data_IF_043823995436
#
_entry.id   IF_043823995436
#
_cell.length_a   1.000
_cell.length_b   1.000
_cell.length_c   1.000
_cell.angle_alpha   90.00
_cell.angle_beta   90.00
_cell.angle_gamma   90.00
#
_symmetry.space_group_name_H-M   'P 1'
#
loop_
_entity.id
_entity.type
_entity.pdbx_description
1 polymer ?
#
# COMPACT_ATOMS: atom_id res chain seq x y z
N UNK A 1 -47.06 28.64 -39.74
CA UNK A 1 -45.75 29.03 -38.88
C UNK A 1 -45.84 29.58 -37.92
N UNK A 2 -45.18 29.61 -36.79
CA UNK A 2 -44.76 30.69 -36.30
C UNK A 2 -43.59 31.23 -36.14
N UNK A 3 -43.34 32.42 -36.65
CA UNK A 3 -41.84 32.96 -36.34
C UNK A 3 -41.08 32.55 -35.76
N UNK A 4 -41.70 32.53 -34.33
CA UNK A 4 -40.38 32.15 -33.02
C UNK A 4 -39.85 30.54 -33.45
N UNK A 5 -40.63 29.74 -33.88
CA UNK A 5 -40.49 28.03 -33.97
C UNK A 5 -39.05 27.79 -34.72
N UNK A 6 -38.52 28.57 -35.79
CA UNK A 6 -37.43 28.34 -36.59
C UNK A 6 -35.84 28.79 -35.52
N UNK A 7 -36.22 29.99 -34.95
CA UNK A 7 -35.53 30.60 -34.27
C UNK A 7 -35.52 29.85 -32.85
N UNK A 8 -36.03 28.99 -32.47
CA UNK A 8 -36.61 28.19 -30.95
C UNK A 8 -35.28 26.87 -31.46
N UNK A 9 -36.04 26.26 -32.30
CA UNK A 9 -35.19 25.39 -32.99
C UNK A 9 -34.01 25.47 -33.63
N UNK A 10 -33.77 26.22 -34.44
CA UNK A 10 -31.91 26.82 -34.38
C UNK A 10 -30.87 26.84 -33.01
N UNK A 11 -31.75 27.44 -31.49
CA UNK A 11 -31.32 27.78 -30.43
C UNK A 11 -31.26 26.20 -29.81
N UNK A 12 -32.66 25.65 -29.61
CA UNK A 12 -32.04 24.26 -29.19
C UNK A 12 -31.33 22.98 -30.13
N UNK A 13 -31.08 23.27 -31.41
CA UNK A 13 -30.09 22.29 -31.77
C UNK A 13 -28.69 23.01 -31.73
N UNK A 14 -28.58 23.86 -31.23
CA UNK A 14 -27.16 24.44 -31.39
C UNK A 14 -27.01 24.25 -29.46
N UNK A 15 -27.52 24.21 -29.11
CA UNK A 15 -27.48 23.54 -27.34
C UNK A 15 -27.39 22.36 -27.44
N UNK A 16 -28.47 21.42 -28.14
CA UNK A 16 -27.78 20.19 -28.07
C UNK A 16 -26.54 19.84 -28.91
N UNK A 17 -26.07 20.32 -29.77
CA UNK A 17 -24.75 20.07 -30.44
C UNK A 17 -23.79 20.52 -29.37
N UNK A 18 -23.43 22.25 -28.80
CA UNK A 18 -22.28 22.16 -27.73
C UNK A 18 -22.53 21.40 -26.87
N UNK A 19 -23.86 20.64 -26.05
CA UNK A 19 -23.47 19.74 -24.99
C UNK A 19 -23.41 18.37 -25.54
N UNK A 20 -23.64 17.88 -26.90
CA UNK A 20 -22.82 16.53 -27.52
C UNK A 20 -21.15 16.85 -27.79
N UNK A 21 -20.70 18.01 -27.83
CA UNK A 21 -19.62 18.45 -28.09
C UNK A 21 -18.77 18.73 -27.13
N UNK A 22 -19.28 18.74 -25.88
CA UNK A 22 -18.95 19.37 -24.56
C UNK A 22 -18.83 17.55 -24.02
N UNK A 23 -19.61 16.99 -24.64
CA UNK A 23 -19.78 15.37 -23.74
C UNK A 23 -19.01 14.45 -24.46
N UNK A 24 -18.91 14.72 -25.57
CA UNK A 24 -17.39 14.19 -26.48
C UNK A 24 -16.12 14.26 -26.02
N UNK A 25 -16.19 15.54 -25.85
CA UNK A 25 -14.29 16.34 -25.31
C UNK A 25 -14.35 15.51 -23.86
N UNK A 26 -15.32 15.95 -23.06
CA UNK A 26 -14.94 15.48 -21.90
C UNK A 26 -14.93 13.79 -21.27
N UNK A 27 -15.51 13.29 -22.24
CA UNK A 27 -15.23 11.74 -22.44
C UNK A 27 -13.90 11.61 -22.86
N UNK A 28 -13.15 12.33 -23.95
CA UNK A 28 -12.05 11.91 -24.49
C UNK A 28 -11.31 12.48 -23.51
N UNK A 29 -11.17 13.35 -22.83
CA UNK A 29 -10.12 13.93 -21.95
C UNK A 29 -10.51 13.06 -20.85
N UNK A 30 -11.36 12.45 -20.22
CA UNK A 30 -11.49 11.68 -18.69
C UNK A 30 -10.26 11.14 -19.02
N UNK A 31 -9.93 10.50 -19.45
CA UNK A 31 -8.58 9.65 -19.12
C UNK A 31 -7.25 10.27 -18.96
N UNK A 32 -6.79 11.51 -19.89
CA UNK A 32 -6.02 12.66 -19.35
C UNK A 32 -6.59 13.44 -17.83
N UNK A 33 -7.11 13.14 -17.64
CA UNK A 33 -8.19 13.90 -16.05
C UNK A 33 -7.28 12.78 -15.51
N UNK A 34 -7.71 11.99 -15.79
CA UNK A 34 -7.46 10.59 -14.64
C UNK A 34 -5.77 10.40 -14.91
N UNK A 35 -5.27 10.53 -15.39
CA UNK A 35 -3.33 10.32 -15.58
C UNK A 35 -2.98 11.99 -14.96
N UNK A 36 -3.47 12.77 -15.05
CA UNK A 36 -3.10 13.81 -14.42
C UNK A 36 -3.38 13.91 -12.71
N UNK A 37 -4.53 13.51 -12.59
CA UNK A 37 -4.67 12.92 -11.32
C UNK A 37 -4.24 12.07 -10.12
N UNK A 38 -3.50 10.77 -11.04
CA UNK A 38 -2.37 10.08 -10.72
C UNK A 38 -0.95 10.83 -10.83
N UNK A 39 -0.65 11.73 -11.48
CA UNK A 39 0.57 12.38 -11.38
C UNK A 39 0.81 13.31 -10.43
N UNK A 40 -0.16 14.01 -9.99
CA UNK A 40 -0.44 15.06 -8.96
C UNK A 40 -0.64 14.01 -7.62
N UNK A 41 -0.98 13.12 -7.39
CA UNK A 41 -0.83 12.13 -6.16
C UNK A 41 0.48 11.37 -6.08
N UNK A 42 1.45 11.08 -7.10
CA UNK A 42 2.85 10.78 -7.11
C UNK A 42 3.44 11.83 -6.67
N UNK A 43 3.28 12.97 -7.39
CA UNK A 43 4.27 14.23 -7.00
C UNK A 43 3.87 14.42 -5.59
N UNK A 44 2.66 14.58 -4.92
CA UNK A 44 2.53 14.59 -3.27
C UNK A 44 3.38 13.55 -2.74
N UNK A 45 3.29 12.30 -2.96
CA UNK A 45 3.74 11.29 -2.45
C UNK A 45 5.85 11.62 -2.61
N UNK A 46 6.03 12.25 -3.55
CA UNK A 46 7.86 12.63 -3.80
C UNK A 46 8.27 13.89 -3.33
N UNK A 47 7.04 15.07 -2.73
CA UNK A 47 7.33 15.96 -2.34
C UNK A 47 8.37 16.02 -1.39
N UNK A 48 7.94 14.97 0.03
CA UNK A 48 8.46 15.20 1.07
C UNK A 48 10.14 14.99 1.21
N UNK A 49 10.39 13.83 -0.28
CA UNK A 49 11.41 14.00 -0.61
C UNK A 49 12.63 15.05 -1.16
N UNK A 50 11.62 15.66 -2.21
CA UNK A 50 12.07 16.74 -2.76
C UNK A 50 12.06 17.79 -2.09
N UNK A 51 11.48 18.33 -0.81
CA UNK A 51 11.57 19.35 0.01
C UNK A 51 12.86 18.46 0.86
N UNK A 52 13.38 17.62 1.13
CA UNK A 52 14.25 18.01 2.32
C UNK A 52 15.62 18.03 1.16
N UNK A 53 15.56 17.63 -0.07
CA UNK A 53 16.55 17.74 -0.77
C UNK A 53 17.20 19.29 -0.88
N UNK A 54 15.61 19.83 -0.99
CA UNK A 54 15.89 21.37 -1.17
C UNK A 54 16.09 22.73 -0.37
N UNK A 55 15.42 22.26 0.66
CA UNK A 55 16.09 22.30 2.30
C UNK A 55 17.81 22.64 2.52
N UNK A 56 18.11 21.30 2.41
CA UNK A 56 19.60 20.98 1.99
C UNK A 56 20.13 21.65 0.94
N UNK A 57 19.79 22.77 0.11
CA UNK A 57 20.80 23.76 -1.03
C UNK A 57 20.46 23.12 -2.17
N UNK A 58 20.20 21.71 -2.46
CA UNK A 58 19.68 20.95 -3.92
C UNK A 58 18.89 22.05 -4.65
N UNK A 59 18.78 22.91 -5.83
CA UNK A 59 18.07 23.16 -6.37
C UNK A 59 16.74 22.59 -7.30
N UNK A 60 15.73 22.86 -6.94
CA UNK A 60 14.66 22.14 -6.40
C UNK A 60 13.83 21.19 -7.75
N UNK A 61 14.71 21.84 -8.82
CA UNK A 61 14.22 21.10 -10.46
C UNK A 61 15.46 19.58 -10.40
N UNK A 62 16.82 20.07 -9.70
CA UNK A 62 17.64 18.69 -9.71
C UNK A 62 17.19 17.65 -8.60
N UNK A 63 16.77 18.40 -7.05
CA UNK A 63 15.94 17.06 -6.02
C UNK A 63 15.09 16.59 -6.98
N UNK A 64 13.78 16.83 -7.69
CA UNK A 64 12.85 16.38 -8.26
C UNK A 64 13.32 15.48 -9.52
N UNK A 65 14.30 15.73 -10.29
CA UNK A 65 15.14 14.84 -11.43
C UNK A 65 16.03 13.71 -10.31
N UNK A 66 16.53 14.35 -9.35
CA UNK A 66 16.80 12.66 -8.50
C UNK A 66 16.06 11.93 -7.35
N UNK A 67 15.05 12.62 -7.49
CA UNK A 67 14.04 11.51 -6.81
C UNK A 67 13.21 10.54 -8.01
N UNK A 68 12.93 10.98 -8.43
CA UNK A 68 12.07 10.70 -9.82
C UNK A 68 12.97 9.63 -10.68
N UNK A 69 14.38 10.17 -10.99
CA UNK A 69 15.20 8.73 -11.39
C UNK A 69 15.89 7.93 -10.21
N UNK A 70 15.80 8.08 -9.17
CA UNK A 70 15.95 6.91 -8.26
C UNK A 70 14.65 6.00 -8.36
N UNK A 71 13.55 6.64 -8.30
CA UNK A 71 11.85 5.85 -8.25
C UNK A 71 12.08 4.92 -9.55
N UNK A 72 12.67 5.33 -10.71
CA UNK A 72 12.72 4.86 -12.06
C UNK A 72 13.69 3.60 -11.92
N UNK A 73 15.10 4.10 -11.95
CA UNK A 73 15.68 3.09 -11.47
C UNK A 73 15.28 1.82 -10.63
N UNK A 74 14.96 2.17 -9.26
CA UNK A 74 14.34 1.12 -8.45
C UNK A 74 13.54 0.43 -9.07
N UNK A 75 12.31 1.02 -9.85
CA UNK A 75 11.73 0.10 -10.14
C UNK A 75 11.76 -0.78 -11.56
N UNK A 76 12.29 -0.63 -12.63
CA UNK A 76 12.85 -0.79 -13.70
C UNK A 76 13.94 -2.02 -13.27
N UNK A 77 15.16 -1.74 -12.30
CA UNK A 77 15.64 -2.57 -11.65
C UNK A 77 14.89 -4.13 -11.11
N UNK A 78 13.54 -3.37 -10.42
CA UNK A 78 13.19 -4.82 -9.71
C UNK A 78 12.31 -5.40 -10.68
N UNK A 79 11.67 -5.09 -11.82
CA UNK A 79 10.56 -5.37 -12.79
C UNK A 79 11.83 -6.38 -13.54
N UNK A 80 13.10 -5.90 -13.99
CA UNK A 80 14.16 -6.90 -14.90
C UNK A 80 14.61 -7.93 -13.89
N UNK A 81 14.67 -7.67 -12.83
CA UNK A 81 15.30 -8.41 -11.65
C UNK A 81 14.23 -10.21 -11.40
N UNK A 82 13.25 -9.39 -11.02
CA UNK A 82 12.19 -10.51 -10.69
C UNK A 82 11.86 -10.96 -12.00
N UNK A 83 11.60 -10.53 -13.32
CA UNK A 83 11.29 -10.71 -14.59
C UNK A 83 12.11 -12.07 -15.18
N UNK A 84 13.52 -11.84 -14.93
CA UNK A 84 14.40 -12.92 -15.25
C UNK A 84 14.40 -13.75 -14.33
N UNK A 85 14.12 -13.63 -13.07
CA UNK A 85 14.18 -14.59 -11.98
C UNK A 85 12.84 -15.94 -11.93
N UNK A 86 11.77 -14.97 -12.55
CA UNK A 86 10.60 -15.68 -13.30
C UNK A 86 10.63 -16.45 -14.28
N UNK A 87 11.16 -16.03 -14.90
CA UNK A 87 11.24 -16.72 -16.41
C UNK A 87 12.10 -17.74 -15.96
N UNK A 88 13.07 -17.39 -15.47
CA UNK A 88 13.95 -19.12 -14.99
C UNK A 88 13.47 -20.28 -14.49
N UNK A 89 12.53 -19.33 -13.28
CA UNK A 89 12.38 -20.28 -12.49
C UNK A 89 11.19 -21.00 -12.99
N UNK A 90 10.41 -20.70 -14.27
CA UNK A 90 9.38 -21.46 -14.63
C UNK A 90 9.83 -22.28 -15.90
N UNK A 91 10.74 -22.04 -16.40
CA UNK A 91 11.85 -23.09 -17.28
C UNK A 91 11.93 -24.13 -16.28
N UNK A 92 12.46 -23.78 -15.35
CA UNK A 92 12.99 -24.47 -14.92
C UNK A 92 12.18 -26.01 -13.79
N UNK A 93 10.78 -25.46 -13.36
CA UNK A 93 9.79 -26.34 -13.11
C UNK A 93 9.28 -26.71 -14.23
N UNK A 94 9.62 -26.42 -15.18
CA UNK A 94 8.79 -27.23 -16.56
C UNK A 94 9.34 -28.18 -17.15
N UNK A 95 11.12 -28.27 -17.04
CA UNK A 95 11.43 -28.80 -17.43
C UNK A 95 12.08 -30.29 -16.54
N UNK A 96 11.96 -29.78 -15.36
CA UNK A 96 11.70 -30.55 -14.03
C UNK A 96 10.77 -30.97 -13.46
N UNK A 97 9.27 -30.79 -14.15
CA UNK A 97 8.38 -30.70 -13.63
C UNK A 97 8.06 -32.34 -12.90
N UNK A 98 8.56 -33.62 -13.90
CA UNK A 98 8.58 -35.33 -13.58
C UNK A 98 9.19 -35.38 -12.46
N UNK A 99 10.35 -34.80 -12.26
CA UNK A 99 11.53 -35.40 -11.03
C UNK A 99 10.73 -34.13 -9.71
N UNK A 100 10.53 -33.29 -9.96
CA UNK A 100 9.41 -32.98 -8.71
C UNK A 100 8.68 -33.53 -8.28
N UNK A 101 7.49 -34.21 -9.44
CA UNK A 101 6.57 -34.71 -8.54
C UNK A 101 7.04 -36.24 -8.41
N UNK A 102 7.80 -36.78 -8.95
CA UNK A 102 8.39 -37.78 -8.32
C UNK A 102 9.34 -37.73 -6.74
N UNK A 103 9.67 -37.13 -6.22
CA UNK A 103 10.48 -36.10 -4.93
C UNK A 103 9.42 -36.09 -4.13
N UNK A 104 8.40 -35.34 -4.41
CA UNK A 104 7.13 -35.04 -4.06
C UNK A 104 6.48 -36.27 -3.40
N UNK A 105 6.07 -37.46 -4.18
CA UNK A 105 5.55 -38.46 -4.01
C UNK A 105 6.18 -39.63 -2.95
N UNK A 106 7.74 -39.41 -3.22
CA UNK A 106 8.69 -40.62 -2.49
C UNK A 106 8.73 -39.57 -0.71
N UNK A 107 8.90 -37.83 -0.59
CA UNK A 107 8.82 -37.66 0.60
C UNK A 107 7.46 -37.65 0.91
N UNK A 108 6.38 -38.05 0.43
CA UNK A 108 5.08 -38.19 0.97
C UNK A 108 4.77 -39.63 1.81
N UNK A 109 5.44 -40.08 0.60
CA UNK A 109 5.00 -41.88 0.92
C UNK A 109 6.37 -41.97 2.51
N UNK A 110 8.01 -41.54 2.23
CA UNK A 110 8.42 -41.74 3.77
C UNK A 110 7.98 -40.96 4.68
N UNK A 111 7.72 -39.67 4.75
CA UNK A 111 7.20 -39.26 5.99
C UNK A 111 5.72 -39.28 6.27
N UNK A 112 4.59 -39.94 5.79
CA UNK A 112 3.54 -39.94 6.05
C UNK A 112 3.29 -41.39 5.88
N UNK A 113 4.30 -42.57 5.71
CA UNK A 113 4.12 -44.02 5.30
C UNK A 113 2.97 -44.78 4.63
N UNK A 114 2.54 -43.54 3.55
CA UNK A 114 1.63 -44.00 2.13
C UNK A 114 2.24 -44.87 1.18
N UNK A 115 1.16 -45.58 0.24
CA UNK A 115 2.06 -46.20 -0.65
C UNK A 115 1.10 -45.33 -1.78
N UNK A 116 1.51 -43.96 -2.11
CA UNK A 116 0.90 -43.26 -3.49
C UNK A 116 1.48 -44.22 -4.91
N UNK A 117 0.75 -44.27 -5.83
CA UNK A 117 1.26 -44.82 -7.07
C UNK A 117 1.17 -43.89 -7.96
N UNK A 118 2.44 -43.84 -8.64
CA UNK A 118 2.78 -43.23 -9.98
C UNK A 118 2.06 -43.12 -10.84
N UNK A 119 1.46 -44.38 -10.92
CA UNK A 119 0.71 -44.30 -12.66
C UNK A 119 -0.77 -43.61 -12.43
N UNK A 120 -1.55 -43.35 -11.53
CA UNK A 120 -2.79 -42.26 -11.30
C UNK A 120 -2.48 -41.10 -11.52
N UNK A 121 -1.49 -40.66 -11.36
CA UNK A 121 -1.30 -39.03 -11.48
C UNK A 121 -0.14 -37.92 -12.38
N UNK A 122 0.57 -38.88 -12.79
CA UNK A 122 1.02 -38.83 -14.09
C UNK A 122 0.62 -38.68 -15.68
N UNK A 123 -0.35 -39.43 -15.52
CA UNK A 123 -1.09 -39.98 -16.92
C UNK A 123 -2.06 -38.70 -16.97
N UNK A 124 -2.63 -38.36 -15.57
CA UNK A 124 -4.09 -37.53 -15.44
C UNK A 124 -3.57 -35.84 -15.93
N UNK A 125 -2.28 -35.51 -15.64
CA UNK A 125 -1.56 -34.08 -15.58
C UNK A 125 -0.53 -34.00 -16.53
N UNK A 126 0.24 -35.25 -17.19
CA UNK A 126 0.75 -34.74 -18.47
C UNK A 126 0.21 -34.63 -19.87
N UNK A 127 -0.78 -35.05 -19.46
CA UNK A 127 -1.51 -35.03 -21.25
C UNK A 127 -2.46 -33.87 -20.94
N UNK A 128 -2.58 -33.79 -19.96
CA UNK A 128 -3.26 -32.28 -20.04
C UNK A 128 -3.33 -30.99 -20.88
N UNK A 129 -4.37 -30.75 -21.93
CA UNK A 129 -4.28 -29.78 -23.10
C UNK A 129 -4.09 -28.39 -22.71
N UNK A 130 -4.17 -27.78 -21.31
CA UNK A 130 -4.31 -26.39 -20.70
C UNK A 130 -2.73 -26.37 -20.75
N UNK A 131 -1.70 -27.36 -20.42
CA UNK A 131 -0.38 -26.41 -20.35
C UNK A 131 0.31 -26.60 -21.66
N UNK A 132 -0.16 -27.12 -22.45
CA UNK A 132 -0.05 -27.29 -23.60
C UNK A 132 -0.30 -25.80 -24.60
N UNK A 133 -1.43 -25.74 -24.18
CA UNK A 133 -2.61 -24.33 -25.06
C UNK A 133 -1.60 -23.04 -23.84
N UNK A 134 -1.38 -23.62 -22.85
CA UNK A 134 -0.69 -22.20 -22.10
C UNK A 134 0.66 -21.40 -22.25
N UNK A 135 1.44 -22.49 -22.95
CA UNK A 135 2.85 -22.17 -23.45
C UNK A 135 2.70 -21.83 -24.93
N UNK A 136 1.94 -22.42 -25.70
CA UNK A 136 1.46 -22.29 -27.24
C UNK A 136 1.09 -20.49 -27.08
N UNK A 137 -0.37 -20.69 -26.20
CA UNK A 137 -0.61 -18.77 -26.01
C UNK A 137 0.44 -17.74 -25.74
N UNK A 138 1.33 -18.28 -24.81
CA UNK A 138 1.99 -17.34 -24.06
C UNK A 138 2.93 -16.72 -25.32
N UNK A 139 3.10 -17.96 -26.46
CA UNK A 139 4.27 -17.52 -27.64
C UNK A 139 3.76 -16.73 -28.91
N UNK A 140 2.34 -17.01 -28.80
CA UNK A 140 1.59 -16.09 -29.85
C UNK A 140 0.69 -14.75 -29.99
N UNK A 141 1.95 -14.40 -28.78
CA UNK A 141 0.90 -12.79 -28.70
C UNK A 141 2.24 -11.66 -28.64
N UNK A 142 3.25 -11.97 -29.37
CA UNK A 142 4.52 -10.83 -30.00
C UNK A 142 3.77 -9.56 -30.67
N UNK A 143 2.28 -9.59 -31.58
CA UNK A 143 2.09 -8.79 -32.30
C UNK A 143 1.07 -7.69 -31.87
N UNK A 144 -0.15 -7.88 -30.50
CA UNK A 144 -0.44 -7.29 -29.94
C UNK A 144 -0.36 -6.67 -28.53
N UNK A 145 1.18 -7.11 -28.38
CA UNK A 145 1.77 -6.70 -27.00
C UNK A 145 2.37 -4.89 -27.62
N UNK A 146 2.88 -5.15 -29.41
CA UNK A 146 3.43 -4.08 -29.22
C UNK A 146 2.76 -2.71 -29.09
N UNK A 147 1.15 -2.76 -29.61
CA UNK A 147 0.59 -1.16 -29.28
C UNK A 147 0.11 -1.13 -27.76
N UNK A 148 -0.15 -1.97 -27.35
CA UNK A 148 -0.72 -2.00 -25.62
C UNK A 148 0.87 -1.78 -25.15
N UNK A 149 2.04 -1.83 -24.97
CA UNK A 149 3.40 -1.67 -24.68
C UNK A 149 3.45 -0.26 -24.73
N UNK A 150 3.50 -0.16 -26.28
CA UNK A 150 3.23 1.50 -26.58
C UNK A 150 2.70 2.33 -25.87
N UNK A 151 1.45 2.36 -26.32
CA UNK A 151 0.41 3.06 -25.26
C UNK A 151 0.54 3.26 -23.61
N UNK A 152 0.62 2.03 -23.26
CA UNK A 152 1.21 2.03 -21.54
C UNK A 152 2.88 3.09 -21.74
N UNK A 153 3.82 2.81 -22.41
CA UNK A 153 4.56 3.48 -22.45
C UNK A 153 4.52 5.18 -22.00
N UNK A 154 3.40 5.21 -23.15
CA UNK A 154 3.34 6.91 -23.46
C UNK A 154 2.22 7.01 -22.38
N UNK A 155 1.41 6.53 -21.45
CA UNK A 155 0.92 6.60 -20.61
C UNK A 155 1.61 6.98 -19.23
N UNK A 156 2.66 6.17 -19.17
CA UNK A 156 3.72 6.15 -18.06
C UNK A 156 4.53 7.51 -18.17
N UNK A 157 4.64 7.64 -19.20
CA UNK A 157 5.77 8.90 -19.46
C UNK A 157 5.13 10.37 -19.44
N UNK A 158 3.58 9.88 -19.83
CA UNK A 158 2.60 10.81 -19.50
C UNK A 158 2.39 11.44 -17.89
N UNK A 159 1.94 10.81 -17.32
CA UNK A 159 2.21 10.48 -15.63
C UNK A 159 3.23 10.60 -14.94
N UNK A 160 4.39 10.63 -15.44
CA UNK A 160 5.97 11.21 -14.67
C UNK A 160 6.29 12.30 -15.34
N UNK A 161 6.07 12.95 -16.10
CA UNK A 161 6.02 14.38 -17.02
C UNK A 161 5.46 14.97 -16.34
N UNK A 162 4.15 14.55 -15.92
CA UNK A 162 3.37 15.71 -15.49
C UNK A 162 3.58 15.48 -13.85
N UNK A 163 3.91 14.38 -13.43
CA UNK A 163 4.33 14.37 -11.94
C UNK A 163 5.52 15.31 -11.81
N UNK A 164 6.56 15.04 -12.34
CA UNK A 164 8.32 15.47 -12.51
C UNK A 164 7.90 17.17 -12.05
N UNK A 165 6.73 17.87 -13.29
CA UNK A 165 6.59 19.56 -13.42
C UNK A 165 5.49 19.84 -12.04
N UNK A 166 4.96 19.14 -11.80
CA UNK A 166 4.00 19.08 -10.15
C UNK A 166 5.19 19.35 -9.30
N UNK A 167 5.46 18.39 -9.00
CA UNK A 167 6.84 18.50 -8.06
C UNK A 167 8.01 19.69 -7.87
N UNK A 168 8.58 19.66 -9.32
CA UNK A 168 9.74 20.63 -9.62
C UNK A 168 9.23 21.89 -9.38
N UNK A 169 7.68 22.38 -9.83
CA UNK A 169 7.31 23.80 -9.68
C UNK A 169 6.06 23.76 -8.84
N UNK A 170 6.41 22.95 -7.92
CA UNK A 170 5.22 23.06 -6.67
C UNK A 170 4.76 24.40 -6.36
N UNK A 171 5.57 25.20 -5.57
CA UNK A 171 5.53 26.27 -4.89
C UNK A 171 5.22 27.60 -6.21
N UNK A 172 5.18 27.09 -7.33
CA UNK A 172 4.66 28.26 -8.62
C UNK A 172 3.28 27.95 -8.70
N UNK A 173 2.81 26.28 -8.67
CA UNK A 173 1.41 25.89 -8.64
C UNK A 173 0.62 26.25 -6.97
N UNK A 174 1.46 26.29 -6.18
CA UNK A 174 0.23 26.80 -4.92
C UNK A 174 -0.07 28.23 -4.88
N UNK A 175 1.47 28.80 -5.66
CA UNK A 175 0.93 30.54 -5.74
C UNK A 175 -0.20 30.74 -6.44
N UNK A 176 -0.53 30.02 -7.91
CA UNK A 176 -1.20 30.50 -9.27
C UNK A 176 -3.04 30.07 -8.75
N UNK A 177 -2.59 28.83 -7.96
CA UNK A 177 -4.40 28.34 -7.57
C UNK A 177 -4.23 29.49 -6.24
N UNK A 178 -3.49 30.15 -5.57
CA UNK A 178 -3.97 30.78 -4.78
C UNK A 178 -4.60 32.19 -5.29
N UNK A 179 -3.59 32.85 -6.25
CA UNK A 179 -3.88 33.74 -7.22
C UNK A 179 -5.42 34.41 -7.16
N UNK A 180 -6.33 33.17 -7.40
CA UNK A 180 -7.25 33.13 -8.42
C UNK A 180 -8.44 33.33 -7.05
N UNK A 181 -7.67 33.29 -5.62
CA UNK A 181 -8.68 33.15 -4.26
C UNK A 181 -8.95 34.25 -3.53
N UNK A 182 -9.62 34.44 -3.12
CA UNK A 182 -9.69 35.60 -1.96
C UNK A 182 -9.17 36.01 -0.90
N UNK A 183 -8.20 36.60 -0.23
CA UNK A 183 -7.00 36.57 0.85
C UNK A 183 -7.31 35.39 2.10
N UNK A 184 -8.62 35.39 2.47
CA UNK A 184 -9.34 34.19 3.55
C UNK A 184 -8.99 33.25 3.23
N UNK A 185 -9.52 32.72 1.99
CA UNK A 185 -9.58 31.64 1.76
C UNK A 185 -8.06 30.98 1.14
N UNK A 186 -7.39 31.42 1.25
CA UNK A 186 -5.83 31.13 0.56
C UNK A 186 -5.18 30.51 1.64
N UNK A 187 -5.37 31.01 3.26
CA UNK A 187 -4.72 30.78 4.06
C UNK A 187 -5.44 28.79 4.44
N UNK A 188 -6.60 28.97 4.32
CA UNK A 188 -7.02 27.36 4.34
C UNK A 188 -7.04 26.73 3.55
N UNK A 189 -6.32 27.04 2.13
CA UNK A 189 -6.14 26.29 1.13
C UNK A 189 -4.76 26.07 1.13
N UNK A 190 -3.79 26.68 1.29
CA UNK A 190 -2.35 26.02 2.04
C UNK A 190 -2.34 25.63 3.22
N UNK A 191 -2.78 25.45 4.29
CA UNK A 191 -3.04 24.80 4.89
C UNK A 191 -4.21 22.87 4.72
N UNK A 192 -5.02 23.06 4.01
CA UNK A 192 -5.35 21.81 2.90
C UNK A 192 -4.46 21.24 2.28
N UNK A 193 -3.39 22.04 1.30
CA UNK A 193 -2.46 21.47 0.95
C UNK A 193 -0.62 20.78 1.40
N UNK A 194 -0.53 21.32 2.94
CA UNK A 194 0.28 20.93 3.82
C UNK A 194 -0.18 19.66 4.35
N UNK A 195 -1.45 19.76 4.66
CA UNK A 195 -1.52 18.22 5.05
C UNK A 195 -1.81 17.62 4.28
N UNK A 196 -2.32 17.53 3.09
CA UNK A 196 -2.12 16.65 1.97
C UNK A 196 -1.09 16.13 2.03
N UNK A 197 0.23 16.71 1.72
CA UNK A 197 1.41 16.83 1.58
C UNK A 197 2.32 15.48 2.76
N UNK A 198 1.90 16.21 4.15
CA UNK A 198 2.16 15.34 4.95
C UNK A 198 1.38 13.87 5.03
N UNK A 199 0.39 13.90 5.02
CA UNK A 199 -0.79 12.90 4.98
C UNK A 199 -0.61 11.74 3.77
N UNK A 200 -0.33 12.26 2.97
CA UNK A 200 -0.06 11.42 1.60
C UNK A 200 1.65 10.73 1.78
N UNK A 201 2.69 12.20 1.89
CA UNK A 201 3.95 11.70 2.22
C UNK A 201 4.59 10.68 3.12
N UNK A 202 3.76 11.67 4.37
CA UNK A 202 3.72 10.37 5.62
C UNK A 202 3.44 8.59 5.89
N UNK A 203 2.31 8.84 4.68
CA UNK A 203 1.85 7.43 4.35
C UNK A 203 2.64 6.44 3.55
N UNK A 204 3.34 6.91 2.30
CA UNK A 204 3.86 6.78 1.61
C UNK A 204 5.46 5.71 2.52
N UNK A 205 6.07 6.86 3.23
CA UNK A 205 7.46 6.56 4.01
C UNK A 205 7.04 5.62 4.89
N UNK A 206 5.90 5.63 5.36
CA UNK A 206 5.46 4.48 6.71
C UNK A 206 5.40 3.39 5.74
N UNK A 207 4.95 3.26 4.81
CA UNK A 207 4.39 2.02 3.61
C UNK A 207 5.87 1.71 3.29
N UNK A 208 6.88 2.68 2.64
CA UNK A 208 7.84 2.00 2.29
C UNK A 208 9.03 2.02 3.68
N UNK A 209 8.86 2.24 4.87
CA UNK A 209 9.87 1.65 5.52
C UNK A 209 9.62 0.30 6.15
N UNK A 210 8.38 0.30 6.10
CA UNK A 210 7.43 -1.11 6.42
C UNK A 210 7.93 -2.17 5.40
N UNK A 211 8.06 -1.82 4.25
CA UNK A 211 8.75 -2.34 3.18
C UNK A 211 10.18 -3.22 3.46
N UNK A 212 10.84 -2.09 3.53
CA UNK A 212 12.33 -2.19 3.86
C UNK A 212 12.58 -3.02 5.29
N UNK A 213 11.97 -3.08 6.38
CA UNK A 213 12.03 -3.96 7.66
C UNK A 213 11.11 -5.60 7.09
N UNK A 214 9.92 -5.38 6.36
CA UNK A 214 9.59 -6.89 5.67
C UNK A 214 10.45 -7.43 5.07
N UNK A 215 11.17 -6.88 3.87
CA UNK A 215 11.95 -7.12 3.09
C UNK A 215 13.48 -7.50 3.59
N UNK A 216 14.10 -7.12 4.73
CA UNK A 216 15.09 -7.69 5.42
C UNK A 216 14.67 -8.49 5.97
N UNK A 217 13.38 -8.55 6.83
CA UNK A 217 13.28 -9.69 7.87
C UNK A 217 13.18 -11.11 6.55
N UNK A 218 12.46 -11.02 5.55
CA UNK A 218 12.23 -12.02 4.84
C UNK A 218 13.79 -12.65 4.08
N UNK A 219 14.47 -11.41 3.63
CA UNK A 219 15.57 -11.93 3.42
C UNK A 219 16.30 -12.91 3.83
N UNK A 220 16.42 -12.36 5.42
CA UNK A 220 17.60 -12.94 6.79
C UNK A 220 16.99 -14.24 6.78
N UNK A 221 15.28 -14.72 6.17
CA UNK A 221 14.84 -16.25 6.36
C UNK A 221 15.54 -16.51 5.16
N UNK A 222 15.23 -16.19 4.14
CA UNK A 222 14.89 -16.95 2.44
C UNK A 222 16.74 -17.54 2.52
N UNK A 223 17.37 -16.82 2.85
CA UNK A 223 18.86 -16.54 3.03
C UNK A 223 19.57 -18.18 3.86
N UNK A 224 19.01 -18.07 5.09
CA UNK A 224 19.26 -19.37 5.90
C UNK A 224 18.71 -20.41 5.40
N UNK A 225 17.46 -20.37 4.63
CA UNK A 225 17.27 -21.67 4.18
C UNK A 225 17.57 -21.77 2.72
N UNK A 226 18.22 -21.13 2.59
CA UNK A 226 19.47 -21.35 1.28
C UNK A 226 18.34 -20.93 -0.01
N UNK A 227 17.38 -20.11 0.18
CA UNK A 227 16.11 -20.66 -1.04
C UNK A 227 16.88 -19.20 -2.18
N UNK A 228 16.54 -20.00 -3.84
CA UNK A 228 17.29 -19.37 -4.82
C UNK A 228 16.71 -18.36 -4.70
N UNK A 229 17.70 -17.03 -5.30
CA UNK A 229 16.60 -15.78 -5.49
C UNK A 229 16.51 -14.83 -4.29
N UNK A 230 16.90 -15.53 -3.23
CA UNK A 230 16.16 -14.45 -1.97
C UNK A 230 16.27 -13.26 -2.10
N UNK A 231 17.44 -12.24 -2.56
CA UNK A 231 16.91 -10.83 -2.10
C UNK A 231 15.76 -10.19 -3.22
N UNK A 232 15.87 -10.60 -4.17
CA UNK A 232 14.97 -10.11 -5.33
C UNK A 232 13.19 -10.69 -4.83
N UNK A 233 13.34 -11.91 -3.88
CA UNK A 233 12.01 -12.51 -3.42
C UNK A 233 11.56 -11.47 -1.87
N UNK A 234 12.65 -11.36 -1.41
CA UNK A 234 12.41 -10.63 -0.29
C UNK A 234 11.97 -9.15 -0.50
N UNK A 235 12.54 -8.40 -1.51
CA UNK A 235 11.88 -7.03 -2.35
C UNK A 235 10.74 -7.40 -2.78
N UNK A 236 10.07 -8.30 -3.31
CA UNK A 236 8.84 -8.45 -3.44
C UNK A 236 8.33 -8.78 -2.55
N UNK A 237 8.42 -9.70 -1.30
CA UNK A 237 7.63 -9.75 -0.21
C UNK A 237 7.78 -8.16 0.46
N UNK A 238 8.28 -7.29 0.95
CA UNK A 238 8.49 -6.37 1.01
C UNK A 238 7.78 -5.16 0.47
N UNK A 239 7.77 -5.43 -0.79
CA UNK A 239 6.41 -4.19 -1.38
C UNK A 239 5.42 -4.80 -1.52
N UNK A 240 5.16 -6.05 -2.10
CA UNK A 240 3.83 -6.52 -2.04
C UNK A 240 2.76 -6.62 -0.77
N UNK A 241 3.60 -6.79 0.25
CA UNK A 241 2.81 -6.99 1.34
C UNK A 241 2.51 -5.51 2.14
N UNK A 242 3.38 -4.71 1.80
CA UNK A 242 2.97 -3.07 2.56
C UNK A 242 1.76 -2.34 1.08
N UNK A 243 2.13 -2.64 -0.23
CA UNK A 243 1.29 -1.85 -1.06
C UNK A 243 -0.39 -2.39 -1.20
N UNK A 244 -0.13 -3.73 -1.36
CA UNK A 244 -1.57 -4.84 -1.24
C UNK A 244 -2.38 -4.75 0.05
N UNK A 245 -3.17 -3.74 0.45
CA UNK A 245 -3.98 -4.18 2.07
C UNK A 245 -4.47 -5.42 2.15
N UNK A 246 -4.48 -5.73 3.18
CA UNK A 246 -5.50 -7.26 3.99
C UNK A 246 -4.82 -8.63 3.43
N UNK A 247 -4.49 -8.26 2.38
CA UNK A 247 -4.20 -10.07 1.01
C UNK A 247 -2.86 -9.66 0.49
N UNK A 248 -2.29 -8.24 0.69
CA UNK A 248 -0.69 -8.40 0.51
C UNK A 248 -0.19 -9.24 0.62
N UNK A 249 -0.13 -9.35 2.25
CA UNK A 249 1.00 -10.24 2.69
C UNK A 249 1.01 -11.76 2.29
N UNK A 250 -0.34 -12.57 2.35
CA UNK A 250 -0.09 -13.76 1.86
C UNK A 250 -0.35 -13.92 0.60
N UNK A 251 -0.61 -12.72 -0.32
CA UNK A 251 0.23 -13.04 -1.52
C UNK A 251 1.10 -13.11 -1.90
N UNK A 252 1.94 -12.02 -1.10
CA UNK A 252 3.53 -11.51 -1.44
C UNK A 252 4.18 -13.06 -0.82
N UNK A 253 3.99 -13.85 0.23
CA UNK A 253 4.55 -14.79 0.53
C UNK A 253 4.08 -16.00 -0.05
N UNK A 254 2.81 -15.90 -1.36
CA UNK A 254 3.02 -17.24 -1.69
C UNK A 254 3.81 -17.92 -3.01
N UNK A 255 4.50 -16.60 -3.33
CA UNK A 255 5.97 -16.50 -4.26
C UNK A 255 7.22 -17.10 -3.38
N UNK A 256 7.78 -16.59 -2.71
CA UNK A 256 8.73 -17.40 -2.02
C UNK A 256 8.67 -18.80 -1.22
N UNK A 257 7.71 -18.98 -1.59
CA UNK A 257 7.04 -20.02 -0.63
C UNK A 257 6.92 -21.43 -1.74
N UNK A 258 6.22 -21.13 -2.87
CA UNK A 258 6.54 -21.79 -4.06
C UNK A 258 7.64 -22.02 -4.47
N UNK A 259 8.85 -21.08 -4.41
CA UNK A 259 10.55 -21.28 -4.58
C UNK A 259 10.55 -22.23 -3.64
N UNK A 260 10.62 -21.76 -2.54
CA UNK A 260 11.50 -23.08 -0.99
C UNK A 260 10.53 -24.02 -1.71
N UNK A 261 9.60 -24.62 -1.71
CA UNK A 261 8.83 -25.63 -2.00
C UNK A 261 9.33 -26.71 -2.64
N UNK A 262 9.94 -26.04 -3.94
CA UNK A 262 11.33 -26.54 -4.55
C UNK A 262 12.47 -27.33 -4.39
N UNK A 263 12.85 -26.12 -3.51
CA UNK A 263 13.74 -27.04 -2.68
C UNK A 263 14.02 -27.81 -1.61
N UNK A 264 12.86 -27.46 -0.58
CA UNK A 264 12.70 -28.64 0.39
C UNK A 264 10.73 -28.38 0.50
N UNK A 265 10.22 -29.22 0.57
CA UNK A 265 8.93 -29.54 1.46
C UNK A 265 8.61 -28.76 2.55
N UNK A 266 9.53 -29.01 3.32
CA UNK A 266 9.59 -28.27 4.48
C UNK A 266 9.69 -26.96 4.70
N UNK A 267 11.05 -26.07 3.70
CA UNK A 267 11.46 -24.70 3.73
C UNK A 267 9.65 -24.00 3.69
N UNK A 268 8.85 -24.38 2.60
CA UNK A 268 7.13 -23.91 2.03
C UNK A 268 7.01 -23.95 3.46
N UNK A 269 6.90 -24.34 4.20
CA UNK A 269 6.12 -24.34 6.02
C UNK A 269 7.06 -23.81 6.89
N UNK A 270 8.25 -23.61 6.61
CA UNK A 270 9.04 -22.91 7.41
C UNK A 270 8.65 -21.13 7.08
N UNK A 271 8.69 -20.99 5.50
CA UNK A 271 8.22 -19.79 4.66
C UNK A 271 6.90 -19.40 5.21
N UNK A 272 5.60 -20.26 5.54
CA UNK A 272 4.80 -19.88 5.64
C UNK A 272 4.29 -19.70 7.36
N UNK A 273 5.07 -20.42 8.05
CA UNK A 273 4.72 -20.10 9.55
C UNK A 273 5.53 -18.70 9.63
N UNK A 274 6.87 -18.17 9.20
CA UNK A 274 7.23 -17.29 9.45
C UNK A 274 6.71 -16.02 8.94
N UNK A 275 6.04 -16.05 7.81
CA UNK A 275 5.17 -15.25 7.30
C UNK A 275 3.78 -14.45 8.23
N UNK A 276 3.11 -15.94 8.70
CA UNK A 276 1.96 -15.39 9.82
C UNK A 276 2.68 -15.09 10.46
N UNK A 277 3.89 -15.56 11.68
CA UNK A 277 4.51 -15.04 12.70
C UNK A 277 4.69 -13.11 12.43
N UNK A 278 5.38 -13.67 11.30
CA UNK A 278 5.53 -11.65 10.89
C UNK A 278 4.69 -10.92 10.97
N UNK A 279 3.42 -11.17 10.35
CA UNK A 279 2.61 -10.62 10.07
C UNK A 279 1.87 -10.28 11.54
N UNK A 280 1.50 -10.74 12.30
CA UNK A 280 1.76 -10.42 13.48
C UNK A 280 2.04 -9.15 14.49
N UNK A 281 3.43 -9.88 14.46
CA UNK A 281 4.77 -8.80 14.82
C UNK A 281 4.36 -7.56 14.18
N UNK A 282 3.76 -7.66 12.72
CA UNK A 282 3.97 -6.27 11.91
C UNK A 282 2.67 -5.52 12.59
N UNK A 283 1.69 -6.31 12.68
CA UNK A 283 0.15 -5.88 12.96
C UNK A 283 -0.12 -4.93 14.30
N UNK A 284 0.77 -5.81 15.23
CA UNK A 284 0.91 -5.70 16.99
C UNK A 284 2.03 -4.78 17.08
N UNK A 285 3.24 -4.71 16.44
CA UNK A 285 4.39 -4.01 16.84
C UNK A 285 4.71 -2.48 16.11
N UNK A 286 4.59 -3.21 14.60
CA UNK A 286 5.23 -1.96 13.67
C UNK A 286 4.33 -1.08 13.50
N UNK A 287 3.09 -1.19 12.98
CA UNK A 287 1.52 -0.77 13.01
C UNK A 287 1.20 0.38 13.64
N UNK A 288 1.02 0.14 14.64
CA UNK A 288 0.92 1.33 15.69
C UNK A 288 2.05 2.09 15.86
N UNK A 289 2.77 1.63 15.72
CA UNK A 289 4.27 2.57 15.82
C UNK A 289 4.53 3.53 14.86
N UNK A 290 4.80 2.68 13.48
CA UNK A 290 4.98 3.28 12.59
C UNK A 290 3.69 4.15 11.88
N UNK A 291 2.98 3.92 11.84
CA UNK A 291 1.35 4.50 11.31
C UNK A 291 0.47 5.36 12.12
N UNK A 292 0.58 5.54 13.40
CA UNK A 292 -0.10 6.42 14.52
C UNK A 292 -0.31 7.75 14.24
N UNK A 293 0.95 8.43 13.52
CA UNK A 293 0.55 9.70 12.98
C UNK A 293 0.04 10.18 12.05
N UNK A 294 -0.23 9.05 10.78
CA UNK A 294 -0.11 9.30 9.02
C UNK A 294 -1.58 9.32 8.78
N UNK A 295 -2.30 8.26 9.45
CA UNK A 295 -3.16 8.46 8.30
C UNK A 295 -4.53 7.31 9.68
N UNK A 296 -5.44 8.43 9.94
CA UNK A 296 -6.95 7.78 10.99
C UNK A 296 -7.76 7.54 9.88
N UNK A 297 -7.93 6.46 9.18
CA UNK A 297 -9.12 6.24 8.22
C UNK A 297 -9.53 4.64 8.86
N UNK A 298 -10.78 4.61 9.28
CA UNK A 298 -11.72 3.39 9.63
C UNK A 298 -10.93 2.37 8.76
N UNK A 299 -10.73 0.72 8.79
CA UNK A 299 -10.40 0.10 8.06
C UNK A 299 -11.28 -0.53 6.10
N UNK A 300 -12.76 -0.18 7.20
CA UNK A 300 -13.62 -0.60 6.21
C UNK A 300 -13.78 0.56 5.09
N UNK A 301 -13.31 1.52 5.27
CA UNK A 301 -13.37 2.68 4.53
C UNK A 301 -11.92 2.76 3.48
N UNK A 302 -11.07 2.35 3.97
CA UNK A 302 -9.26 1.79 3.87
C UNK A 302 -9.70 0.73 2.61
N UNK A 303 -10.32 -0.04 2.85
CA UNK A 303 -10.67 -1.50 2.41
C UNK A 303 -11.66 -1.39 0.95
N UNK A 304 -12.61 -0.22 1.04
CA UNK A 304 -13.28 0.12 0.20
C UNK A 304 -12.65 0.75 -0.64
N UNK A 305 -12.33 2.54 -0.10
CA UNK A 305 -11.01 3.11 -1.13
C UNK A 305 -10.36 1.81 -2.00
N UNK A 306 -9.77 1.10 -1.53
CA UNK A 306 -8.91 0.21 -2.61
C UNK A 306 -9.30 -0.38 -3.45
N UNK A 307 -10.93 -1.26 -3.24
CA UNK A 307 -11.75 -1.85 -4.21
C UNK A 307 -12.34 -0.63 -5.38
N UNK A 308 -12.62 0.35 -4.54
CA UNK A 308 -13.16 1.33 -5.82
C UNK A 308 -12.08 1.77 -6.70
N UNK A 309 -10.93 2.55 -6.06
CA UNK A 309 -9.31 2.57 -6.84
C UNK A 309 -9.24 1.26 -7.76
N UNK A 310 -9.08 0.42 -7.44
CA UNK A 310 -8.35 -0.76 -8.49
C UNK A 310 -9.69 -0.62 -9.59
N UNK A 311 -10.91 -0.68 -9.28
CA UNK A 311 -12.21 -0.77 -10.11
C UNK A 311 -11.76 0.06 -10.68
N UNK A 312 -11.46 1.68 -10.82
CA UNK A 312 -11.24 2.75 -11.49
C UNK A 312 -10.47 2.83 -12.57
N UNK A 313 -8.79 2.49 -11.82
CA UNK A 313 -7.69 3.01 -12.35
C UNK A 313 -6.85 1.92 -12.41
N UNK A 314 -7.15 0.47 -11.80
CA UNK A 314 -6.21 -0.65 -11.91
C UNK A 314 -5.49 -0.76 -10.95
N UNK A 315 -4.18 -1.35 -10.68
CA UNK A 315 -3.28 -1.39 -10.08
C UNK A 315 -2.45 0.75 -8.94
N UNK A 316 -2.41 1.52 -10.04
CA UNK A 316 -2.38 2.95 -9.73
C UNK A 316 -3.36 3.03 -8.83
N UNK A 317 -4.42 3.27 -9.26
CA UNK A 317 -5.88 3.47 -7.98
C UNK A 317 -5.84 2.70 -6.77
N UNK A 318 -5.46 1.42 -6.98
CA UNK A 318 -5.11 0.73 -5.42
C UNK A 318 -4.02 1.61 -4.89
N UNK A 319 -2.96 1.97 -4.97
CA UNK A 319 -2.02 2.57 -4.14
C UNK A 319 -2.35 3.90 -3.49
N UNK A 320 -2.99 4.64 -4.20
CA UNK A 320 -3.11 5.89 -4.33
C UNK A 320 -4.65 5.99 -3.78
N UNK A 321 -5.73 5.51 -3.62
CA UNK A 321 -6.78 5.17 -2.75
C UNK A 321 -6.89 5.93 -1.66
N UNK A 322 -5.89 5.10 -0.47
CA UNK A 322 -5.65 5.71 0.94
C UNK A 322 -5.20 7.02 0.83
N UNK A 323 -4.44 7.58 0.37
CA UNK A 323 -4.00 9.16 -0.16
C UNK A 323 -4.79 9.62 0.12
N UNK A 324 -5.97 9.63 -1.25
CA UNK A 324 -6.94 10.21 -1.66
C UNK A 324 -8.27 10.56 -1.26
N UNK A 325 -8.34 9.21 -0.32
CA UNK A 325 -9.76 9.43 0.40
C UNK A 325 -8.91 9.69 2.08
N UNK A 326 -7.83 9.70 2.14
CA UNK A 326 -7.66 10.72 3.15
C UNK A 326 -7.17 11.89 3.56
N UNK A 327 -7.14 12.69 1.95
CA UNK A 327 -7.12 13.99 1.30
C UNK A 327 -8.74 14.52 1.40
N UNK A 328 -9.33 13.55 0.91
CA UNK A 328 -11.23 13.94 1.14
C UNK A 328 -11.45 14.33 2.19
N UNK A 329 -11.24 13.17 2.97
CA UNK A 329 -11.65 13.39 3.93
C UNK A 329 -11.51 14.63 4.83
N UNK A 330 -10.18 14.83 5.00
CA UNK A 330 -9.72 16.09 5.66
C UNK A 330 -10.24 17.69 4.78
N UNK A 331 -10.25 17.73 3.98
CA UNK A 331 -11.15 18.68 2.81
C UNK A 331 -12.52 18.46 3.58
N UNK A 332 -13.26 17.80 3.62
CA UNK A 332 -14.61 17.40 3.88
C UNK A 332 -15.03 17.77 5.44
N UNK A 333 -13.95 17.30 6.20
CA UNK A 333 -13.89 17.80 7.92
C UNK A 333 -13.41 19.06 7.79
N UNK A 334 -12.81 20.03 7.05
CA UNK A 334 -12.74 21.41 7.23
C UNK A 334 -13.86 22.05 6.60
N UNK A 335 -15.04 21.80 5.82
CA UNK A 335 -15.87 22.27 5.40
C UNK A 335 -16.97 22.18 6.12
N UNK A 336 -17.35 20.46 6.85
CA UNK A 336 -18.00 20.67 7.28
C UNK A 336 -18.12 20.07 8.92
N UNK A 337 -18.93 20.63 9.06
CA UNK A 337 -19.01 21.37 10.94
C UNK A 337 -19.92 20.21 11.65
N UNK A 338 -18.36 19.73 12.27
CA UNK A 338 -18.71 18.07 12.72
C UNK A 338 -19.53 18.91 14.13
N UNK A 339 -20.64 18.88 14.15
CA UNK A 339 -21.34 18.35 15.62
C UNK A 339 -21.19 17.40 17.01
N UNK A 340 -20.53 18.13 17.71
CA UNK A 340 -20.49 17.13 18.99
C UNK A 340 -22.18 15.93 18.91
N UNK A 341 -21.44 14.50 18.94
CA UNK A 341 -22.47 14.00 19.27
C UNK A 341 -22.97 13.56 20.13
N UNK A 342 -24.36 13.97 20.81
CA UNK A 342 -25.20 14.13 21.82
C UNK A 342 -25.04 12.79 22.67
N UNK A 343 -24.24 12.84 24.18
CA UNK A 343 -23.94 11.39 24.49
C UNK A 343 -24.93 10.54 25.11
N UNK A 344 -25.23 10.01 24.34
CA UNK A 344 -26.43 8.89 24.30
C UNK A 344 -25.38 7.42 24.91
N UNK A 345 -26.34 6.90 25.45
CA UNK A 345 -25.77 5.27 25.93
C UNK A 345 -25.66 4.48 24.68
N UNK A 346 -26.00 5.01 24.11
CA UNK A 346 -26.01 3.84 22.37
C UNK A 346 -25.36 4.22 21.77
N UNK A 347 -24.40 5.54 22.20
CA UNK A 347 -23.30 5.64 21.14
C UNK A 347 -21.82 4.94 21.96
N UNK A 348 -21.59 5.27 23.08
CA UNK A 348 -21.09 4.47 23.88
C UNK A 348 -21.39 2.81 23.50
N UNK A 349 -20.61 2.31 22.48
CA UNK A 349 -20.70 0.51 22.61
C UNK A 349 -20.23 -0.10 23.84
N UNK A 350 -20.66 -1.14 24.49
CA UNK A 350 -20.13 -1.51 25.52
C UNK A 350 -19.26 -2.26 25.98
N UNK A 351 -18.25 -1.10 26.47
CA UNK A 351 -17.25 -0.98 26.94
C UNK A 351 -17.02 -1.74 28.48
N UNK A 352 -16.79 -2.86 28.45
CA UNK A 352 -17.05 -3.83 29.94
C UNK A 352 -16.38 -2.77 30.64
N UNK A 353 -17.09 -1.86 31.95
CA UNK A 353 -16.57 -1.44 33.08
C UNK A 353 -15.95 -2.24 34.09
N UNK A 354 -15.17 -3.14 33.54
CA UNK A 354 -14.99 -4.44 34.37
C UNK A 354 -13.47 -4.81 35.36
N UNK A 355 -12.51 -3.61 35.09
CA UNK A 355 -11.49 -3.72 35.32
C UNK A 355 -10.96 -3.11 36.45
N UNK A 356 -11.40 -1.94 36.48
CA UNK A 356 -10.91 -0.94 37.39
C UNK A 356 -11.70 -0.63 39.12
N UNK A 357 -12.60 -1.55 39.35
CA UNK A 357 -13.34 -1.50 40.38
C UNK A 357 -13.06 -3.04 41.16
N UNK A 358 -12.48 -3.69 40.69
CA UNK A 358 -11.51 -4.82 41.30
C UNK A 358 -10.28 -4.65 41.88
N UNK A 359 -9.48 -4.04 41.21
CA UNK A 359 -8.28 -3.22 41.47
C UNK A 359 -8.20 -2.33 42.04
N UNK A 360 -9.15 -1.22 42.55
CA UNK A 360 -9.24 -0.47 43.59
C UNK A 360 -10.05 -1.23 45.08
N UNK A 361 -10.92 -2.66 45.08
CA UNK A 361 -10.68 -3.51 46.33
C UNK A 361 -9.59 -4.23 46.82
N UNK A 362 -8.57 -4.50 46.07
CA UNK A 362 -7.28 -4.93 46.51
C UNK A 362 -6.22 -4.24 47.08
N UNK A 363 -6.35 -2.74 46.30
CA UNK A 363 -5.89 -1.76 46.96
C UNK A 363 -5.85 -1.38 47.88
N UNK A 364 -7.19 -1.00 48.48
CA UNK A 364 -7.52 -0.71 49.78
C UNK A 364 -7.56 -1.91 51.18
N UNK A 365 -7.11 -2.93 50.81
CA UNK A 365 -7.04 -4.48 51.63
C UNK A 365 -5.90 -4.27 51.68
N UNK A 366 -5.05 -4.30 50.79
CA UNK A 366 -3.45 -3.95 51.24
C UNK A 366 -3.27 -2.72 52.14
N UNK A 367 -3.08 -1.83 51.58
CA UNK A 367 -3.14 -0.61 52.53
C UNK A 367 -3.93 -0.33 54.24
N UNK A 368 -4.64 -1.16 54.31
CA UNK A 368 -5.04 -1.74 55.92
C UNK A 368 -3.96 -2.52 56.62
N UNK A 369 -3.36 -3.36 55.70
CA UNK A 369 -2.20 -4.72 56.39
C UNK A 369 -0.99 -3.79 57.12
N UNK A 370 -0.58 -2.54 55.85
CA UNK A 370 0.56 -2.13 56.45
C UNK A 370 0.97 -1.09 57.59
N UNK A 371 -0.31 -0.69 57.99
CA UNK A 371 -0.71 0.59 59.09
C UNK A 371 -0.49 -0.44 60.44
N UNK A 372 0.00 -1.72 60.90
CA UNK A 372 0.12 -2.53 62.00
C UNK A 372 1.58 -2.55 62.10
N UNK A 373 2.64 -2.01 61.57
CA UNK A 373 4.09 -2.05 61.44
C UNK A 373 5.11 -1.28 61.40
N UNK A 374 4.75 -0.05 62.24
CA UNK A 374 4.77 1.18 62.37
C UNK A 374 5.58 0.85 64.56
N UNK A 375 7.08 0.80 64.27
CA UNK A 375 7.74 0.44 65.64
C UNK A 375 6.94 2.33 66.59
N UNK A 376 7.08 2.03 67.86
CA UNK A 376 7.03 3.42 68.76
C UNK A 376 8.27 4.41 68.03
N UNK A 377 7.97 5.75 68.23
CA UNK A 377 9.47 6.73 68.45
C UNK A 377 10.15 6.69 69.81
N UNK A 378 11.34 6.63 69.74
CA UNK A 378 12.50 6.17 70.76
C UNK A 378 12.37 8.25 71.51
N UNK A 379 13.03 8.12 72.77
CA UNK A 379 13.20 9.06 73.03
C UNK A 379 14.30 10.01 72.67
N UNK A 380 14.24 11.37 73.12
CA UNK A 380 14.87 12.49 72.87
C UNK A 380 16.35 12.62 73.22
N UNK A 381 17.26 13.06 72.41
CA UNK A 381 18.74 12.93 73.08
C UNK A 381 18.80 14.94 73.63
N UNK A 382 19.38 14.76 74.36
CA UNK A 382 19.51 16.08 75.23
C UNK A 382 20.61 17.32 74.47
N UNK A 383 20.41 17.99 74.63
CA UNK A 383 21.14 19.33 73.68
C UNK A 383 22.97 19.84 74.01
N UNK A 384 23.60 20.13 73.61
CA UNK A 384 24.69 20.63 74.47
C UNK A 384 25.13 21.66 73.37
N UNK A 385 25.09 22.92 74.61
CA UNK A 385 25.82 24.37 74.38
C UNK A 385 27.21 24.09 74.55
N UNK A 386 27.98 23.93 73.82
CA UNK A 386 29.14 25.42 73.78
C UNK A 386 29.84 25.19 72.07
#
# INVERSE_FOLDING_TARGET
>A
MPRWLPRAMVLALTLIACFQLGSWAFHQLLGLLINILIAFFLALAVEPAVSRMATRGIRRGLATFLVFFAVLIASVGFVVLLGSMLAGQIIEIVDEFPRYLDSLINWINQSFRTELSRVAVQDSLLHSDWLQRYVQNSASGVLDISTTVLGGLFRLLTIFLFSFYFAADGPRLRRTVCSVLPPAKQVEVLRAWEIAVDKTGGYIYSRGLMALISGVAHYILLEILGVPYAPVLAVWVGLVSQFLPTIGTYLAGALPMLIAFTVDPWYALWVLGFVVIYQQFENYVLQPKLTARTVDIHPAVAFGSVVAGTALLGAVGALIAIPAVATLQAFLGAYVKRYDVTDDPRVHGHRRRGSGRTLARIRRTLRRGSARLRPPPGPPRPESDA
#
